data_IF_376592788675
#
_entry.id   IF_376592788675
#
_cell.length_a   1.000
_cell.length_b   1.000
_cell.length_c   1.000
_cell.angle_alpha   90.00
_cell.angle_beta   90.00
_cell.angle_gamma   90.00
#
_symmetry.space_group_name_H-M   'P 1'
#
loop_
_entity.id
_entity.type
_entity.pdbx_description
1 polymer ?
#
# COMPACT_ATOMS: atom_id res chain seq x y z
N UNK A 1 12.89 3.17 6.45
CA UNK A 1 12.01 3.43 7.22
C UNK A 1 10.55 4.21 7.08
N UNK A 2 9.47 3.84 7.92
CA UNK A 2 8.23 4.90 7.17
C UNK A 2 8.36 6.13 8.27
N UNK A 3 7.96 7.13 7.53
CA UNK A 3 8.50 8.56 8.39
C UNK A 3 7.05 8.33 9.94
N UNK A 4 7.39 8.96 10.79
CA UNK A 4 6.64 9.11 11.96
C UNK A 4 5.04 9.33 11.39
N UNK A 5 5.01 10.37 11.03
CA UNK A 5 3.63 11.34 10.53
C UNK A 5 3.25 10.47 9.02
N UNK A 6 3.74 9.40 9.00
CA UNK A 6 3.22 8.56 7.80
C UNK A 6 2.27 7.19 8.50
N UNK A 7 2.75 6.89 9.50
CA UNK A 7 2.39 5.92 10.52
C UNK A 7 0.88 6.22 10.89
N UNK A 8 0.09 5.43 10.81
CA UNK A 8 -1.36 5.26 11.04
C UNK A 8 -1.16 4.27 12.70
N UNK A 9 -0.78 4.75 13.76
CA UNK A 9 -0.88 4.18 15.04
C UNK A 9 -2.07 3.80 15.37
N UNK A 10 -3.31 4.75 15.97
CA UNK A 10 -3.94 4.58 16.62
C UNK A 10 -4.99 3.59 16.07
N UNK A 11 -5.19 2.43 17.32
CA UNK A 11 -6.02 1.71 17.10
C UNK A 11 -7.06 1.64 16.25
N UNK A 12 -7.79 2.51 16.67
CA UNK A 12 -9.30 2.78 16.55
C UNK A 12 -9.17 3.43 15.19
N UNK A 13 -8.33 4.05 14.75
CA UNK A 13 -7.70 4.29 13.31
C UNK A 13 -7.71 3.48 12.14
N UNK A 14 -7.28 2.58 12.59
CA UNK A 14 -6.50 1.23 12.03
C UNK A 14 -7.52 0.40 11.90
N UNK A 15 -8.54 0.58 12.93
CA UNK A 15 -9.46 -0.69 12.55
C UNK A 15 -10.28 0.03 11.76
N UNK A 16 -10.70 1.39 11.84
CA UNK A 16 -11.41 1.83 10.68
C UNK A 16 -11.48 1.78 9.44
N UNK A 17 -9.60 2.08 9.49
CA UNK A 17 -9.46 2.25 7.70
C UNK A 17 -9.12 0.31 7.28
N UNK A 18 -9.31 -0.33 8.43
CA UNK A 18 -9.42 -2.13 8.00
C UNK A 18 -10.28 -2.19 7.63
N UNK A 19 -12.04 -2.17 8.75
CA UNK A 19 -13.07 -2.70 8.42
C UNK A 19 -14.00 -1.35 6.97
N UNK A 20 -13.27 -0.54 7.22
CA UNK A 20 -14.16 0.66 5.75
C UNK A 20 -13.36 0.65 4.64
N UNK A 21 -11.82 0.14 4.75
CA UNK A 21 -11.37 0.45 3.51
C UNK A 21 -11.35 -0.51 1.91
N UNK A 22 -11.42 0.00 1.09
CA UNK A 22 -11.86 -0.61 0.08
C UNK A 22 -10.60 -1.84 -0.35
N UNK A 23 -10.81 -3.06 -0.35
CA UNK A 23 -9.89 -4.22 -0.11
C UNK A 23 -9.24 -4.09 -1.85
N UNK A 24 -7.84 -4.53 -2.04
CA UNK A 24 -7.13 -4.72 -3.09
C UNK A 24 -6.48 -5.75 -2.61
N UNK A 25 -6.72 -7.04 -3.27
CA UNK A 25 -5.30 -7.81 -2.66
C UNK A 25 -4.43 -8.44 -4.01
N UNK A 26 -3.31 -8.75 -3.40
CA UNK A 26 -2.31 -8.83 -5.11
C UNK A 26 -1.16 -10.03 -3.79
N UNK A 27 -1.05 -10.76 -4.56
CA UNK A 27 -0.11 -12.21 -3.62
C UNK A 27 -0.74 -12.57 -2.27
N UNK A 28 0.73 -12.00 -1.45
CA UNK A 28 0.36 -12.56 -0.18
C UNK A 28 0.31 -11.28 0.80
N UNK A 29 -0.44 -10.15 0.17
CA UNK A 29 -0.79 -8.79 0.53
C UNK A 29 -2.52 -8.41 0.38
N UNK A 30 -2.89 -8.05 1.10
CA UNK A 30 -4.53 -6.93 1.09
C UNK A 30 -3.80 -5.63 1.38
N UNK A 31 -4.41 -5.30 0.36
CA UNK A 31 -4.64 -3.35 0.69
C UNK A 31 -5.97 -3.03 1.48
N UNK A 32 -6.29 -2.45 2.68
CA UNK A 32 -7.21 -1.79 2.56
C UNK A 32 -7.12 -0.54 2.56
N UNK A 33 -7.81 0.58 1.54
CA UNK A 33 -7.89 1.86 1.63
C UNK A 33 -8.86 2.41 1.53
N UNK A 34 -8.49 3.49 2.86
CA UNK A 34 -9.51 3.95 3.08
C UNK A 34 -9.29 5.87 3.02
N UNK A 35 -10.16 6.60 1.87
CA UNK A 35 -9.72 7.62 1.64
C UNK A 35 -9.54 9.02 3.29
N UNK A 36 -8.73 9.82 3.55
CA UNK A 36 -8.92 10.27 4.25
C UNK A 36 -8.84 12.07 4.10
N UNK A 37 -9.67 12.59 4.16
CA UNK A 37 -9.79 13.96 3.56
C UNK A 37 -9.46 15.28 4.83
N UNK A 38 -9.02 14.62 5.94
CA UNK A 38 -8.55 15.62 6.74
C UNK A 38 -6.94 15.66 6.47
N UNK A 39 -6.59 14.69 5.86
CA UNK A 39 -4.69 14.65 5.88
C UNK A 39 -4.79 14.52 4.15
N UNK A 40 -4.89 15.88 3.34
CA UNK A 40 -4.60 15.39 1.76
C UNK A 40 -3.56 15.26 1.34
N UNK A 41 -2.42 15.76 2.18
CA UNK A 41 -1.12 16.02 1.64
C UNK A 41 0.03 15.07 1.88
N UNK A 42 -0.89 13.75 2.56
CA UNK A 42 -0.01 12.30 3.05
C UNK A 42 -0.87 11.39 2.99
N UNK A 43 -0.47 10.21 2.41
CA UNK A 43 -0.98 8.73 3.28
C UNK A 43 -0.23 8.14 4.66
N UNK A 44 -1.07 7.66 5.00
CA UNK A 44 -0.67 7.12 6.63
C UNK A 44 -1.03 5.69 6.13
N UNK A 45 0.00 5.25 7.12
CA UNK A 45 0.26 3.17 6.75
C UNK A 45 -0.12 2.70 7.78
N UNK A 46 -0.32 1.24 7.93
CA UNK A 46 0.00 0.23 9.21
C UNK A 46 0.78 -0.70 8.48
N UNK A 47 1.42 -1.91 8.99
CA UNK A 47 1.22 -2.92 8.57
C UNK A 47 1.05 -3.70 9.53
N UNK A 48 0.24 -5.15 9.41
CA UNK A 48 -0.33 -6.08 10.16
C UNK A 48 0.53 -7.55 9.65
N UNK A 49 0.51 -8.32 10.24
CA UNK A 49 0.86 -9.50 10.14
C UNK A 49 0.82 -10.57 11.41
N UNK A 50 -0.51 -11.39 10.98
CA UNK A 50 -0.76 -12.25 12.01
C UNK A 50 0.15 -13.74 12.00
N UNK A 51 -0.84 -14.53 13.49
CA UNK A 51 0.21 -15.24 14.14
C UNK A 51 0.49 -16.60 12.76
N UNK A 52 -0.75 -16.41 11.71
CA UNK A 52 -1.20 -17.29 10.69
C UNK A 52 0.51 -17.39 9.51
N UNK A 53 0.90 -15.77 9.63
CA UNK A 53 1.99 -16.00 8.69
C UNK A 53 3.27 -16.69 8.97
N UNK A 54 3.77 -16.61 10.50
CA UNK A 54 4.89 -17.22 10.93
C UNK A 54 4.96 -16.93 12.23
N UNK A 55 6.54 -17.19 12.84
CA UNK A 55 6.42 -16.83 14.34
C UNK A 55 6.85 -15.35 14.31
N UNK A 56 7.25 -15.14 15.37
CA UNK A 56 7.97 -13.72 15.66
C UNK A 56 8.73 -13.02 14.07
N UNK A 57 9.95 -13.95 14.38
CA UNK A 57 11.23 -13.21 13.42
C UNK A 57 10.65 -13.12 12.12
N UNK A 58 9.79 -14.27 11.81
CA UNK A 58 9.28 -14.08 9.85
C UNK A 58 8.19 -12.85 9.84
N UNK A 59 7.42 -12.69 11.10
CA UNK A 59 6.38 -11.85 10.81
C UNK A 59 6.87 -10.38 11.03
N UNK A 60 8.34 -10.41 11.81
CA UNK A 60 9.02 -8.61 12.13
C UNK A 60 9.39 -8.48 10.61
N UNK A 61 10.12 -9.56 9.59
CA UNK A 61 11.07 -9.67 8.79
C UNK A 61 10.07 -9.21 7.70
N UNK A 62 9.01 -9.41 7.81
CA UNK A 62 8.03 -9.48 6.66
C UNK A 62 7.43 -7.85 6.62
N UNK A 63 6.88 -7.65 7.65
CA UNK A 63 6.79 -6.26 8.15
C UNK A 63 7.91 -5.19 7.81
N UNK A 64 8.77 -5.53 7.96
CA UNK A 64 10.25 -4.75 7.64
C UNK A 64 10.43 -4.05 6.50
N UNK A 65 10.21 -5.56 5.35
CA UNK A 65 9.96 -5.78 3.93
C UNK A 65 8.87 -4.50 3.76
N UNK A 66 7.76 -4.80 3.68
CA UNK A 66 6.49 -4.16 3.09
C UNK A 66 7.04 -2.59 4.06
N UNK A 67 7.49 -2.34 4.79
CA UNK A 67 7.40 -0.53 5.27
C UNK A 67 8.64 -0.06 4.57
N UNK A 68 9.46 -0.86 3.94
CA UNK A 68 10.86 -0.66 3.11
C UNK A 68 10.24 -0.24 1.57
N UNK A 69 9.78 -0.95 0.99
CA UNK A 69 8.92 -1.14 0.07
C UNK A 69 8.08 0.36 0.41
N UNK A 70 6.70 0.05 1.26
CA UNK A 70 6.06 1.71 1.24
C UNK A 70 7.10 3.12 0.91
N UNK A 71 8.13 2.47 1.72
CA UNK A 71 9.32 4.25 1.91
C UNK A 71 9.42 4.77 0.46
N UNK A 72 9.83 3.73 -0.22
CA UNK A 72 10.23 3.77 -1.44
C UNK A 72 9.08 3.92 -2.81
N UNK A 73 8.38 3.49 -2.58
CA UNK A 73 6.82 3.73 -3.52
C UNK A 73 6.07 5.39 -3.19
N UNK A 74 6.07 5.37 -1.46
CA UNK A 74 4.99 6.39 -1.40
C UNK A 74 5.15 7.62 -2.12
N UNK A 75 6.27 8.23 -2.65
CA UNK A 75 6.40 9.68 -3.37
C UNK A 75 5.69 9.10 -4.13
N UNK A 76 5.37 8.12 -5.06
CA UNK A 76 4.85 8.00 -6.19
C UNK A 76 2.96 7.74 -6.44
N UNK A 77 2.54 7.97 -4.74
CA UNK A 77 1.14 7.12 -5.04
C UNK A 77 0.22 8.82 -4.09
N UNK A 78 -0.84 8.60 -5.26
CA UNK A 78 -1.60 9.77 -5.01
C UNK A 78 -1.58 10.06 -3.39
N UNK A 79 -1.61 11.00 -2.58
CA UNK A 79 -1.71 11.12 -1.13
C UNK A 79 -3.20 10.88 -0.66
N UNK A 80 -3.02 11.30 0.59
CA UNK A 80 -4.95 11.45 0.93
C UNK A 80 -5.82 10.05 1.62
N UNK A 81 -4.84 8.76 1.95
CA UNK A 81 -5.48 7.75 1.98
C UNK A 81 -5.16 7.37 3.76
N UNK A 82 -5.64 6.80 4.22
CA UNK A 82 -4.99 5.52 5.37
C UNK A 82 -5.61 4.03 4.57
N UNK A 83 -3.76 3.81 4.49
CA UNK A 83 -3.72 2.70 4.14
C UNK A 83 -3.43 1.07 4.98
N UNK A 84 -4.02 0.35 5.46
CA UNK A 84 -3.43 -0.67 5.86
C UNK A 84 -3.23 -2.11 5.09
N UNK A 85 -1.92 -2.39 5.62
CA UNK A 85 -1.31 -3.82 4.45
C UNK A 85 -1.28 -4.89 5.36
N UNK A 86 -2.24 -5.76 4.87
CA UNK A 86 -2.04 -6.91 6.09
C UNK A 86 -1.30 -8.40 4.93
N UNK A 87 -0.24 -8.35 5.71
CA UNK A 87 -0.03 -9.68 5.50
C UNK A 87 -0.57 -10.79 5.77
N UNK A 88 -0.52 -11.95 4.72
CA UNK A 88 -1.52 -13.31 4.86
C UNK A 88 -0.97 -14.10 4.66
N UNK A 89 0.73 -14.24 3.36
CA UNK A 89 1.78 -14.19 3.09
C UNK A 89 2.79 -15.26 3.66
N UNK A 90 3.48 -15.94 3.41
CA UNK A 90 4.95 -16.67 4.64
C UNK A 90 6.16 -15.83 3.66
N UNK A 91 7.24 -15.81 4.62
CA UNK A 91 8.18 -15.26 3.68
C UNK A 91 8.84 -16.08 2.60
N UNK A 92 8.40 -16.89 2.13
CA UNK A 92 8.77 -17.55 1.25
C UNK A 92 7.90 -17.12 -0.09
N UNK A 93 6.60 -16.57 -0.17
CA UNK A 93 5.96 -15.84 -1.27
C UNK A 93 6.43 -14.29 -1.10
N UNK A 94 7.07 -13.52 -0.16
CA UNK A 94 7.89 -12.01 -0.39
C UNK A 94 9.36 -12.48 0.60
N UNK A 95 10.27 -13.16 -0.31
CA UNK A 95 11.40 -13.18 0.25
C UNK A 95 12.56 -12.04 0.38
N UNK A 96 12.08 -11.11 -0.60
CA UNK A 96 13.02 -9.92 -1.24
C UNK A 96 12.42 -8.64 -0.74
N UNK A 97 12.62 -7.42 -0.92
CA UNK A 97 12.60 -6.21 -0.81
C UNK A 97 11.82 -5.93 -2.53
N UNK A 98 12.79 -6.45 -3.65
CA UNK A 98 12.11 -6.13 -4.64
C UNK A 98 10.92 -6.96 -4.99
N UNK A 99 10.53 -8.39 -4.44
CA UNK A 99 9.36 -8.96 -5.22
C UNK A 99 7.90 -7.99 -4.02
N UNK A 100 8.32 -7.68 -2.80
CA UNK A 100 7.54 -6.44 -2.14
C UNK A 100 7.10 -5.47 -2.85
N UNK A 101 8.31 -4.57 -3.56
CA UNK A 101 7.99 -3.58 -4.28
C UNK A 101 6.96 -3.56 -5.52
N UNK A 102 7.41 -5.13 -5.88
CA UNK A 102 6.58 -4.88 -7.37
C UNK A 102 5.07 -5.40 -6.52
N UNK A 103 4.94 -6.06 -5.82
CA UNK A 103 3.42 -6.44 -4.97
C UNK A 103 2.84 -5.33 -4.56
N UNK A 104 3.77 -4.27 -3.79
CA UNK A 104 2.92 -2.87 -3.55
C UNK A 104 2.71 -2.25 -5.24
N UNK A 105 3.38 -2.49 -5.87
CA UNK A 105 3.41 -1.40 -6.95
C UNK A 105 1.97 -2.09 -7.76
N UNK A 106 2.31 -3.43 -7.82
CA UNK A 106 0.65 -4.01 -8.72
C UNK A 106 -0.32 -3.53 -7.72
N UNK A 107 -0.40 -3.01 -6.69
CA UNK A 107 -1.40 -3.09 -5.69
C UNK A 107 -2.11 -1.35 -5.97
N UNK A 108 -0.70 -0.54 -5.83
CA UNK A 108 -0.93 1.28 -6.22
C UNK A 108 -1.68 0.83 -7.54
N UNK A 109 -1.07 -0.04 -8.79
CA UNK A 109 -2.08 0.10 -9.93
C UNK A 109 -3.66 -0.47 -9.99
N UNK A 110 -4.09 -1.22 -9.27
CA UNK A 110 -5.06 -1.92 -9.31
C UNK A 110 -6.14 -0.93 -8.71
N UNK A 111 -5.11 0.19 -7.63
CA UNK A 111 -6.21 0.87 -6.81
C UNK A 111 -6.21 2.50 -7.42
N UNK A 112 -5.66 2.52 -7.95
CA UNK A 112 -5.34 3.90 -9.24
C UNK A 112 -4.90 4.65 -7.88
N UNK A 113 -3.83 4.30 -7.61
CA UNK A 113 -3.09 5.38 -6.50
C UNK A 113 -2.09 5.87 -7.60
N UNK A 114 -1.42 5.10 -8.46
CA UNK A 114 0.38 5.56 -8.65
C UNK A 114 -0.71 6.61 -9.44
N UNK A 115 0.38 8.25 -9.05
CA UNK A 115 -0.33 9.41 -9.27
C UNK A 115 0.85 9.84 -10.71
N UNK A 116 0.37 11.27 -10.77
CA UNK A 116 1.04 11.84 -11.39
C UNK A 116 2.62 12.51 -11.70
N UNK A 117 2.90 12.02 -10.38
CA UNK A 117 4.52 12.08 -9.82
C UNK A 117 5.14 10.81 -10.67
N UNK A 118 4.65 9.72 -11.11
CA UNK A 118 5.06 8.51 -11.53
C UNK A 118 5.87 8.92 -12.30
N UNK A 119 6.91 8.33 -12.72
CA UNK A 119 8.01 8.57 -13.72
C UNK A 119 7.67 8.49 -15.01
N UNK A 120 7.56 9.02 -16.17
CA UNK A 120 6.95 8.81 -17.56
C UNK A 120 7.61 7.56 -18.11
N UNK A 121 8.02 6.70 -17.44
CA UNK A 121 8.18 5.42 -17.79
C UNK A 121 7.30 5.12 -18.89
N UNK A 122 7.03 5.14 -18.41
CA UNK A 122 6.28 4.52 -19.38
C UNK A 122 5.71 4.52 -19.44
N UNK A 123 5.51 4.75 -19.51
CA UNK A 123 4.87 4.67 -19.27
C UNK A 123 3.57 4.71 -19.92
N UNK A 124 3.59 4.64 -20.28
CA UNK A 124 2.82 5.12 -20.97
C UNK A 124 2.13 4.24 -21.41
N UNK A 125 2.12 3.80 -20.75
CA UNK A 125 0.55 3.10 -20.90
C UNK A 125 0.06 3.21 -19.89
N UNK A 126 0.02 3.75 -19.15
CA UNK A 126 -0.95 3.53 -19.04
C UNK A 126 -1.90 4.27 -18.71
N UNK A 127 -1.52 5.07 -18.76
CA UNK A 127 -1.68 5.73 -18.81
C UNK A 127 -3.18 6.07 -19.01
N UNK A 128 -3.81 5.93 -19.12
CA UNK A 128 -4.81 6.10 -19.00
C UNK A 128 -5.61 5.70 -18.53
N UNK A 129 -5.39 5.82 -17.78
CA UNK A 129 -5.29 5.91 -17.54
C UNK A 129 -6.37 6.32 -16.72
N UNK A 130 -6.18 6.20 -17.17
CA UNK A 130 -6.52 6.96 -16.70
C UNK A 130 -7.38 7.28 -16.29
N UNK A 131 -7.58 6.71 -16.56
CA UNK A 131 -8.59 7.79 -16.72
C UNK A 131 -8.85 7.90 -16.38
N UNK A 132 -8.91 6.82 -16.37
CA UNK A 132 -9.67 7.11 -15.87
C UNK A 132 -10.20 7.48 -16.20
N UNK A 133 -10.55 6.94 -16.26
CA UNK A 133 -11.17 6.81 -15.89
C UNK A 133 -11.24 7.64 -15.32
N UNK A 134 -11.39 6.76 -15.49
CA UNK A 134 -11.53 7.46 -15.22
C UNK A 134 -11.92 7.43 -14.84
N UNK A 135 -11.90 6.99 -15.23
CA UNK A 135 -11.54 7.45 -14.76
C UNK A 135 -11.54 7.64 -14.47
N UNK A 136 -11.93 7.15 -14.83
CA UNK A 136 -11.39 7.50 -14.29
C UNK A 136 -11.72 7.56 -13.84
N UNK A 137 -11.59 7.13 -14.10
CA UNK A 137 -11.20 7.14 -13.88
C UNK A 137 -11.38 7.69 -14.09
N UNK A 138 -11.17 7.13 -13.61
CA UNK A 138 -11.67 7.78 -13.23
C UNK A 138 -11.38 7.61 -13.56
N UNK A 139 -11.72 7.14 -13.19
CA UNK A 139 -12.09 7.33 -13.28
C UNK A 139 -11.98 7.56 -13.83
#
# INVERSE_FOLDING_TARGET
MVDRERRLRREFEVRQARSRGRPVAVGPLVARIHPNPARPELNRYAVVAGKKVGGAVERNRLKRLVREAIRRLDPTLKPGHDIVLIVRGRLSEMPSLAIAEATLTTIGQRAGLLGAAQPPIANESNQRWARPRSSQTEL
#
